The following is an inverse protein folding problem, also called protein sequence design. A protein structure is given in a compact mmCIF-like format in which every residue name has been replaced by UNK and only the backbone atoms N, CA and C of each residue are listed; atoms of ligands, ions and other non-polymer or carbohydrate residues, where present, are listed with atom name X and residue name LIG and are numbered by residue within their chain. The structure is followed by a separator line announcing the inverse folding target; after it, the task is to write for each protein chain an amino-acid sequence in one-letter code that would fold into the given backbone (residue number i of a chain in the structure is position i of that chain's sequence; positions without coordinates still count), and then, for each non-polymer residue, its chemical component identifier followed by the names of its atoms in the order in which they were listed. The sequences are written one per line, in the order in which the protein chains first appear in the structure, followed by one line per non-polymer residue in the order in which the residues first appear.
data_IF_343378980190
#
_entry.id   IF_343378980190
#
_cell.length_a   1.000
_cell.length_b   1.000
_cell.length_c   1.000
_cell.angle_alpha   90.00
_cell.angle_beta   90.00
_cell.angle_gamma   90.00
#
_symmetry.space_group_name_H-M   'P 1'
#
loop_
_entity.id
_entity.type
_entity.pdbx_description
1 polymer ?
#
# COMPACT_ATOMS: atom_id res chain seq x y z
N UNK A 1 -23.23 -10.38 22.16
CA UNK A 1 -22.70 -9.13 21.12
C UNK A 1 -22.68 -9.36 20.21
N UNK A 2 -23.36 -9.23 18.65
CA UNK A 2 -22.73 -9.54 17.55
C UNK A 2 -22.19 -8.52 17.07
N UNK A 3 -20.74 -8.95 16.27
CA UNK A 3 -19.97 -7.86 15.45
C UNK A 3 -20.80 -7.51 14.60
N UNK A 4 -20.80 -5.66 14.84
CA UNK A 4 -21.26 -4.89 13.75
C UNK A 4 -20.14 -4.18 12.82
N UNK A 5 -20.19 -4.31 11.64
CA UNK A 5 -19.23 -3.30 10.75
C UNK A 5 -19.18 -1.76 11.38
N UNK A 6 -18.07 -0.99 11.57
CA UNK A 6 -18.48 0.40 12.01
C UNK A 6 -18.67 1.07 10.73
N UNK A 7 -18.50 1.10 9.79
CA UNK A 7 -18.96 1.82 8.22
C UNK A 7 -20.51 1.87 8.29
N UNK A 8 -20.59 0.66 8.61
CA UNK A 8 -22.12 0.13 7.48
C UNK A 8 -23.16 -0.14 9.09
N UNK A 9 -22.53 -0.05 9.79
CA UNK A 9 -23.49 -0.57 11.37
C UNK A 9 -24.47 -1.69 11.29
N UNK A 10 -24.17 -2.62 9.63
CA UNK A 10 -24.81 -4.16 9.77
C UNK A 10 -24.05 -5.18 10.80
N UNK A 11 -25.11 -6.11 10.74
CA UNK A 11 -24.40 -7.18 11.44
C UNK A 11 -23.23 -7.76 10.55
N UNK A 12 -21.98 -8.29 10.85
CA UNK A 12 -20.87 -9.01 10.11
C UNK A 12 -20.91 -10.04 10.68
N UNK A 13 -20.52 -11.11 10.35
CA UNK A 13 -20.13 -12.53 10.26
C UNK A 13 -18.98 -12.67 9.66
N UNK A 14 -18.09 -13.03 10.95
CA UNK A 14 -16.72 -13.68 10.28
C UNK A 14 -16.44 -15.06 10.23
N UNK A 15 -16.20 -15.50 9.13
CA UNK A 15 -16.18 -17.14 9.04
C UNK A 15 -14.79 -17.30 8.53
N UNK A 16 -14.39 -18.68 8.74
CA UNK A 16 -13.50 -19.32 8.43
C UNK A 16 -13.16 -18.99 6.59
N UNK A 17 -13.84 -18.97 5.62
CA UNK A 17 -13.61 -18.21 4.11
C UNK A 17 -13.31 -17.07 4.24
N UNK A 18 -13.35 -15.52 5.34
CA UNK A 18 -12.75 -14.87 5.09
C UNK A 18 -11.42 -14.47 6.10
N UNK A 19 -10.81 -15.84 6.50
CA UNK A 19 -9.81 -15.90 7.07
C UNK A 19 -8.83 -16.46 5.22
N UNK A 20 -9.39 -17.24 4.66
CA UNK A 20 -8.94 -17.99 3.48
C UNK A 20 -8.85 -17.44 2.35
N UNK A 21 -9.83 -16.69 2.12
CA UNK A 21 -10.16 -15.29 0.85
C UNK A 21 -8.86 -15.50 0.11
N UNK A 22 -7.78 -15.56 0.97
CA UNK A 22 -6.19 -14.64 0.31
C UNK A 22 -5.59 -15.65 -0.28
N UNK A 23 -5.62 -17.22 0.16
CA UNK A 23 -4.93 -18.37 -0.15
C UNK A 23 -4.44 -18.03 -1.44
N UNK A 24 -5.42 -18.48 -2.51
CA UNK A 24 -5.11 -17.78 -3.70
C UNK A 24 -4.25 -17.47 -4.23
N UNK A 25 -4.59 -16.23 -4.22
CA UNK A 25 -3.55 -15.13 -4.07
C UNK A 25 -2.34 -15.27 -3.66
N UNK A 26 -2.02 -16.05 -2.59
CA UNK A 26 -0.34 -16.11 -1.61
C UNK A 26 0.45 -17.07 -2.62
N UNK A 27 -0.57 -17.96 -3.14
CA UNK A 27 -0.07 -19.29 -4.21
C UNK A 27 0.72 -18.58 -5.61
N UNK A 28 -0.61 -17.89 -6.16
CA UNK A 28 -0.34 -17.14 -7.18
C UNK A 28 1.46 -16.18 -6.89
N UNK A 29 1.45 -15.50 -5.87
CA UNK A 29 2.30 -14.58 -5.47
C UNK A 29 3.44 -15.84 -5.43
N UNK A 30 3.54 -16.45 -4.82
CA UNK A 30 4.69 -17.14 -4.57
C UNK A 30 5.46 -17.85 -6.27
N UNK A 31 4.10 -18.17 -7.05
CA UNK A 31 4.23 -18.32 -8.18
C UNK A 31 5.13 -17.99 -8.80
N UNK A 32 4.94 -16.38 -9.02
CA UNK A 32 4.77 -15.34 -9.73
C UNK A 32 6.64 -15.33 -9.92
N UNK A 33 7.08 -15.42 -10.75
CA UNK A 33 8.77 -14.92 -11.47
C UNK A 33 9.11 -13.73 -12.13
N UNK A 34 8.06 -12.66 -12.12
CA UNK A 34 8.01 -11.41 -12.47
C UNK A 34 8.54 -10.56 -11.36
N UNK A 35 9.66 -9.95 -12.39
CA UNK A 35 10.62 -8.80 -11.48
C UNK A 35 9.90 -8.08 -11.24
N UNK A 36 9.46 -7.30 -9.87
CA UNK A 36 8.24 -6.00 -10.10
C UNK A 36 8.90 -4.89 -9.18
N UNK A 37 9.08 -3.98 -9.95
CA UNK A 37 9.63 -2.78 -9.76
C UNK A 37 8.64 -2.35 -8.56
N UNK A 38 9.24 -2.30 -7.19
CA UNK A 38 8.39 -1.56 -6.18
C UNK A 38 9.04 -0.25 -5.69
N UNK A 39 8.52 0.79 -6.42
CA UNK A 39 8.07 1.87 -6.16
C UNK A 39 7.64 2.88 -5.20
N UNK A 40 7.72 3.37 -4.15
CA UNK A 40 6.95 3.66 -2.95
C UNK A 40 7.48 5.57 -2.92
N UNK A 41 6.20 5.73 -3.29
CA UNK A 41 6.02 7.20 -3.09
C UNK A 41 5.52 8.08 -1.41
N UNK A 42 6.13 8.82 -0.83
CA UNK A 42 5.87 9.45 0.47
C UNK A 42 6.07 10.70 0.72
N UNK A 43 4.74 11.62 0.92
CA UNK A 43 4.94 12.35 1.10
C UNK A 43 5.14 12.33 3.07
N UNK A 44 6.04 13.14 3.22
CA UNK A 44 6.86 13.26 4.65
C UNK A 44 6.20 14.06 5.96
N UNK A 45 4.94 14.84 5.19
CA UNK A 45 3.57 15.50 5.79
C UNK A 45 2.83 14.26 6.12
N UNK A 46 2.48 13.54 5.60
CA UNK A 46 1.36 12.23 6.38
C UNK A 46 1.71 12.25 7.78
N UNK A 47 0.34 12.54 8.07
CA UNK A 47 -0.58 13.06 9.51
C UNK A 47 -0.73 11.50 9.84
N UNK A 48 -0.74 10.56 9.02
CA UNK A 48 -1.49 9.18 9.73
C UNK A 48 -0.20 8.26 9.58
N UNK A 49 0.52 7.98 8.54
CA UNK A 49 2.01 6.95 8.23
C UNK A 49 3.17 7.83 9.04
N UNK A 50 3.79 6.86 9.71
CA UNK A 50 5.13 7.24 10.01
C UNK A 50 5.85 7.12 8.53
N UNK A 51 6.01 8.15 8.27
CA UNK A 51 7.51 8.39 7.02
C UNK A 51 8.40 8.06 6.90
N UNK A 52 9.16 8.50 7.92
CA UNK A 52 10.40 8.09 8.83
C UNK A 52 11.03 7.11 8.58
N UNK A 53 9.63 6.37 9.39
CA UNK A 53 10.00 4.84 10.21
C UNK A 53 10.10 4.09 8.71
N UNK A 54 8.74 4.51 7.74
CA UNK A 54 8.81 4.02 6.19
C UNK A 54 9.65 3.59 5.10
N UNK A 55 10.03 5.14 5.60
CA UNK A 55 12.15 5.45 4.69
C UNK A 55 12.64 4.45 5.00
N UNK A 56 12.71 4.27 6.45
CA UNK A 56 13.83 4.13 6.71
C UNK A 56 13.56 2.17 6.63
N UNK A 57 12.65 1.18 6.85
CA UNK A 57 11.92 0.39 7.04
C UNK A 57 12.17 -0.40 5.67
N UNK A 58 12.10 0.09 4.25
CA UNK A 58 11.37 0.00 3.13
C UNK A 58 12.69 0.78 2.12
N UNK A 59 13.90 1.57 2.35
CA UNK A 59 14.72 2.27 1.83
C UNK A 59 15.45 1.14 0.92
N UNK A 60 16.07 -0.78 1.45
CA UNK A 60 16.52 -1.62 0.51
C UNK A 60 15.86 -2.54 0.17
N UNK A 61 14.18 -2.26 0.07
CA UNK A 61 13.43 -2.92 -0.52
C UNK A 61 12.66 -2.41 -1.49
N UNK A 62 12.64 -1.38 -1.70
CA UNK A 62 12.31 -0.43 -2.49
C UNK A 62 12.73 0.73 -3.14
N UNK A 63 12.40 0.84 -4.01
CA UNK A 63 12.90 2.14 -4.51
C UNK A 63 11.88 3.50 -3.90
N UNK A 64 12.32 3.91 -2.91
CA UNK A 64 11.36 5.65 -2.53
C UNK A 64 11.86 6.92 -2.90
N UNK A 65 10.93 6.84 -3.07
CA UNK A 65 10.87 8.48 -3.68
C UNK A 65 9.90 9.65 -2.55
N UNK A 66 10.42 10.69 -1.80
CA UNK A 66 10.01 11.07 -0.92
C UNK A 66 9.36 12.64 -1.48
N UNK A 67 8.39 13.34 -0.71
CA UNK A 67 8.00 14.64 -1.35
C UNK A 67 7.93 15.24 0.21
N UNK A 68 8.79 16.80 -0.23
CA UNK A 68 8.72 17.07 1.36
C UNK A 68 7.36 18.06 1.88
N UNK A 69 6.99 17.63 3.00
CA UNK A 69 5.42 18.11 3.40
C UNK A 69 4.08 17.13 2.52
N UNK A 70 2.88 17.72 2.35
CA UNK A 70 1.96 17.11 1.74
C UNK A 70 1.15 16.51 2.81
N UNK A 71 0.25 15.11 2.46
CA UNK A 71 -0.58 14.84 3.50
C UNK A 71 -0.68 13.39 3.27
N UNK A 72 -1.45 13.01 3.96
CA UNK A 72 -1.58 11.54 3.98
C UNK A 72 -2.68 11.22 2.53
N UNK A 73 -3.43 12.25 1.97
CA UNK A 73 -4.01 12.19 0.44
C UNK A 73 -3.41 11.96 -0.63
N UNK A 74 -1.92 12.30 -0.33
CA UNK A 74 -0.84 12.40 -0.69
C UNK A 74 -1.22 13.30 -2.47
N UNK A 75 -0.42 14.37 -1.76
CA UNK A 75 -0.75 15.73 -2.83
C UNK A 75 0.34 15.88 -3.95
N UNK A 76 1.43 15.27 -3.75
CA UNK A 76 2.65 15.35 -4.85
C UNK A 76 1.99 14.25 -6.17
N UNK A 77 0.85 13.86 -6.24
CA UNK A 77 0.33 12.89 -7.34
C UNK A 77 0.84 13.58 -8.68
N UNK A 78 0.62 14.93 -8.80
CA UNK A 78 1.30 15.28 -10.10
C UNK A 78 2.33 15.40 -10.73
N UNK A 79 3.48 15.81 -9.33
CA UNK A 79 5.40 15.29 -9.37
C UNK A 79 5.43 14.01 -9.44
N UNK A 80 4.65 12.82 -9.42
CA UNK A 80 5.22 11.32 -9.27
C UNK A 80 4.61 11.03 -10.14
N UNK A 81 3.70 11.59 -11.51
CA UNK A 81 3.51 10.64 -12.45
C UNK A 81 4.18 10.24 -13.44
N UNK A 82 5.49 11.36 -13.69
CA UNK A 82 6.46 10.65 -14.92
C UNK A 82 7.36 9.63 -14.25
N UNK A 83 7.26 9.30 -12.68
CA UNK A 83 8.31 8.26 -12.74
C UNK A 83 7.25 7.02 -12.43
N UNK A 84 5.80 6.99 -12.13
CA UNK A 84 4.49 6.44 -12.30
C UNK A 84 4.40 5.82 -13.83
N UNK A 85 5.04 6.62 -14.57
CA UNK A 85 4.77 6.08 -16.34
C UNK A 85 6.37 5.58 -16.63
N UNK A 86 7.12 5.52 -15.87
CA UNK A 86 8.43 4.73 -16.24
C UNK A 86 8.57 3.85 -15.33
N UNK A 87 7.64 3.06 -14.19
CA UNK A 87 7.64 2.00 -13.59
C UNK A 87 6.63 0.92 -14.35
N UNK A 88 5.58 1.53 -15.18
CA UNK A 88 4.40 1.31 -15.79
C UNK A 88 4.65 0.71 -17.11
N UNK A 89 5.79 1.56 -17.96
CA UNK A 89 5.85 1.53 -19.56
C UNK A 89 7.51 1.30 -19.43
N UNK A 90 8.38 1.32 -18.96
CA UNK A 90 9.46 0.83 -18.71
C UNK A 90 9.62 -0.73 -19.67
#
# INVERSE_FOLDING_TARGET
MGNFSYETGLPYSWSQENCEQYNEYEKELASSHQTIDRTIFLDMGDELLDSENTLSKYNEKANIVTYSGGSHSFEHIRQALPIIDQVLFN
#
